data_IF_696847056302
#
_entry.id   IF_696847056302
#
_cell.length_a   1.000
_cell.length_b   1.000
_cell.length_c   1.000
_cell.angle_alpha   90.00
_cell.angle_beta   90.00
_cell.angle_gamma   90.00
#
_symmetry.space_group_name_H-M   'P 1'
#
loop_
_entity.id
_entity.type
_entity.pdbx_description
1 polymer ?
#
# COMPACT_ATOMS: atom_id res chain seq x y z
N UNK A 1 -5.77 -15.22 4.90
CA UNK A 1 -4.81 -14.81 4.12
C UNK A 1 -3.63 -14.11 4.54
N UNK A 2 -2.35 -14.43 4.21
CA UNK A 2 -0.99 -14.05 4.45
C UNK A 2 -0.98 -12.80 3.51
N UNK A 3 -0.96 -11.39 3.48
CA UNK A 3 0.02 -11.10 3.10
C UNK A 3 1.18 -9.97 2.77
N UNK A 4 2.07 -9.71 2.49
CA UNK A 4 3.60 -9.36 2.45
C UNK A 4 3.41 -8.25 2.05
N UNK A 5 3.98 -7.06 3.10
CA UNK A 5 4.23 -5.64 2.50
C UNK A 5 5.51 -5.22 2.07
N UNK A 6 6.34 -4.32 1.25
CA UNK A 6 6.75 -3.96 1.34
C UNK A 6 7.20 -2.42 1.10
N UNK A 7 7.80 -2.04 2.28
CA UNK A 7 7.89 -0.15 2.01
C UNK A 7 9.40 0.16 1.02
N UNK A 8 9.47 1.18 0.37
CA UNK A 8 10.16 1.59 -0.41
C UNK A 8 11.10 3.05 -0.22
N UNK A 9 11.72 3.63 -0.09
CA UNK A 9 12.15 5.41 -0.19
C UNK A 9 11.53 5.95 1.13
N UNK A 10 10.80 6.95 1.09
CA UNK A 10 10.38 7.68 2.37
C UNK A 10 9.06 6.74 2.86
N UNK A 11 9.05 5.72 2.80
CA UNK A 11 7.81 5.54 3.11
C UNK A 11 8.39 4.81 4.49
N UNK A 12 10.20 4.31 4.01
CA UNK A 12 11.06 3.46 5.27
C UNK A 12 10.85 4.15 6.26
N UNK A 13 10.53 5.56 6.22
CA UNK A 13 11.03 6.64 7.37
C UNK A 13 9.53 6.61 8.18
N UNK A 14 8.79 6.00 8.11
CA UNK A 14 7.26 6.24 8.88
C UNK A 14 6.57 5.01 9.15
N UNK A 15 7.41 3.74 8.32
CA UNK A 15 6.96 2.11 8.93
C UNK A 15 8.13 1.39 8.97
N UNK A 16 8.05 0.10 9.21
CA UNK A 16 8.99 -0.76 8.62
C UNK A 16 8.94 -0.99 7.23
N UNK A 17 10.11 -1.34 6.88
CA UNK A 17 10.12 -1.69 5.48
C UNK A 17 9.73 -3.15 5.08
N UNK A 18 9.69 -3.87 5.90
CA UNK A 18 8.79 -4.91 5.58
C UNK A 18 8.06 -5.80 6.56
N UNK A 19 6.56 -5.90 5.91
CA UNK A 19 5.66 -6.16 7.39
C UNK A 19 4.22 -7.45 6.61
N UNK A 20 4.14 -8.14 7.24
CA UNK A 20 3.35 -9.56 6.90
C UNK A 20 2.03 -8.61 7.95
N UNK A 21 0.77 -9.06 6.91
CA UNK A 21 -0.19 -8.91 7.58
C UNK A 21 -0.94 -9.69 6.88
N UNK A 22 -2.52 -9.78 8.18
CA UNK A 22 -3.50 -11.49 7.71
C UNK A 22 -4.59 -10.28 7.26
N UNK A 23 -5.59 -11.39 6.37
CA UNK A 23 -6.69 -10.39 6.14
C UNK A 23 -8.08 -11.95 6.31
N UNK A 24 -9.09 -11.42 6.62
CA UNK A 24 -9.90 -12.22 6.00
C UNK A 24 -10.07 -12.53 4.44
N UNK A 25 -10.80 -13.75 3.92
CA UNK A 25 -11.67 -13.66 2.03
C UNK A 25 -12.11 -12.25 1.71
N UNK A 26 -11.43 -11.82 0.63
CA UNK A 26 -12.69 -10.67 0.18
C UNK A 26 -12.03 -9.63 0.22
N UNK A 27 -10.91 -8.89 1.30
CA UNK A 27 -10.37 -8.02 1.48
C UNK A 27 -9.97 -7.22 0.36
N UNK A 28 -9.57 -6.14 0.49
CA UNK A 28 -9.24 -5.40 -0.54
C UNK A 28 -7.67 -4.66 -0.53
N UNK A 29 -6.85 -3.82 -1.47
CA UNK A 29 -6.06 -3.44 -0.81
C UNK A 29 -6.48 -1.88 -0.12
N UNK A 30 -7.46 -1.21 -0.22
CA UNK A 30 -7.98 0.01 0.55
C UNK A 30 -8.38 -0.74 1.82
N UNK A 31 -8.50 -1.91 2.27
CA UNK A 31 -8.44 -2.58 3.61
C UNK A 31 -7.33 -3.07 3.86
N UNK A 32 -6.16 -3.14 3.46
CA UNK A 32 -4.73 -3.10 3.82
C UNK A 32 -4.30 -1.60 4.23
N UNK A 33 -4.09 -1.03 3.52
CA UNK A 33 -3.81 0.39 3.31
C UNK A 33 -4.70 1.05 4.60
N UNK A 34 -6.04 0.91 4.80
CA UNK A 34 -6.48 1.33 5.89
C UNK A 34 -5.69 0.70 7.43
N UNK A 35 -5.54 -0.27 7.13
CA UNK A 35 -4.63 -0.85 8.30
C UNK A 35 -3.16 -0.45 8.59
N UNK A 36 -2.66 -0.02 7.45
CA UNK A 36 -1.56 0.33 7.29
C UNK A 36 -1.11 1.80 8.12
N UNK A 37 -1.97 2.61 7.56
CA UNK A 37 -2.25 3.96 8.03
C UNK A 37 -2.82 4.10 9.63
N UNK A 38 -3.56 3.20 9.99
CA UNK A 38 -3.96 2.98 11.46
C UNK A 38 -3.04 2.43 12.23
N UNK A 39 -1.71 2.01 11.85
CA UNK A 39 -0.93 1.54 12.85
C UNK A 39 0.62 2.40 13.04
N UNK A 40 0.76 2.95 10.88
CA UNK A 40 1.90 3.76 11.19
C UNK A 40 1.52 5.55 11.21
N UNK A 41 2.06 6.65 12.61
CA UNK A 41 1.96 7.71 12.02
C UNK A 41 2.34 8.25 10.94
N UNK A 42 2.18 8.98 9.91
CA UNK A 42 2.65 10.16 9.19
C UNK A 42 2.86 9.15 7.81
N UNK A 43 2.37 8.05 7.80
CA UNK A 43 1.79 6.93 6.59
C UNK A 43 0.90 8.00 5.85
N UNK A 44 0.11 7.77 6.78
CA UNK A 44 -1.60 8.60 5.94
C UNK A 44 -1.22 9.89 4.93
N UNK A 45 -0.73 11.13 5.08
CA UNK A 45 -0.25 12.74 5.08
C UNK A 45 0.85 11.86 4.03
N UNK A 46 1.61 10.75 3.74
CA UNK A 46 2.62 10.68 2.84
C UNK A 46 1.83 9.96 1.57
N UNK A 47 0.94 9.48 1.83
CA UNK A 47 0.50 8.09 0.56
C UNK A 47 -0.92 8.68 0.31
N UNK A 48 -1.80 9.59 0.92
CA UNK A 48 -3.64 10.04 0.15
C UNK A 48 -3.32 11.36 0.45
N UNK A 49 -4.01 11.61 -0.70
CA UNK A 49 -4.59 13.17 -0.91
C UNK A 49 -5.87 13.28 -0.12
N UNK A 50 -6.61 12.67 -0.27
CA UNK A 50 -8.09 12.33 0.69
C UNK A 50 -8.30 10.87 0.47
N UNK A 51 -8.84 10.67 1.65
CA UNK A 51 -9.32 9.47 2.53
C UNK A 51 -9.78 8.41 1.14
N UNK A 52 -9.83 8.42 0.37
CA UNK A 52 -10.34 7.94 -1.18
C UNK A 52 -9.15 7.82 -2.12
N UNK A 53 -8.23 8.95 -2.12
CA UNK A 53 -7.26 8.94 -2.89
C UNK A 53 -6.11 9.37 -2.76
N UNK A 54 -5.59 8.78 -3.29
CA UNK A 54 -3.73 8.53 -3.60
C UNK A 54 -3.55 9.55 -4.14
N UNK A 55 -2.08 10.11 -3.69
CA UNK A 55 -1.50 11.36 -3.64
C UNK A 55 -0.96 10.53 -5.10
N UNK A 56 -0.69 11.80 -5.81
CA UNK A 56 0.18 11.59 -7.58
C UNK A 56 1.38 10.94 -7.09
N UNK A 57 1.64 10.17 -8.43
CA UNK A 57 3.11 9.53 -8.14
C UNK A 57 2.97 8.39 -7.14
N UNK A 58 2.20 7.99 -6.34
CA UNK A 58 2.37 7.27 -5.42
C UNK A 58 1.95 6.05 -6.14
N UNK A 59 2.61 5.07 -6.35
CA UNK A 59 3.04 3.43 -7.10
C UNK A 59 2.74 2.46 -6.43
N UNK A 60 1.77 1.48 -6.40
CA UNK A 60 1.63 0.39 -5.60
C UNK A 60 1.67 -0.40 -6.28
N UNK A 61 2.13 -2.01 -6.02
CA UNK A 61 2.28 -2.92 -6.92
C UNK A 61 1.93 -3.85 -6.07
N UNK A 62 0.92 -5.02 -7.19
CA UNK A 62 0.51 -6.55 -6.43
C UNK A 62 1.33 -7.32 -7.31
N UNK A 63 2.53 -8.05 -6.64
CA UNK A 63 2.87 -9.20 -7.51
C UNK A 63 3.63 -8.19 -8.39
N UNK A 64 4.60 -7.18 -8.47
CA UNK A 64 4.69 -6.63 -9.37
C UNK A 64 4.18 -5.77 -10.74
N UNK A 65 2.93 -6.16 -10.31
CA UNK A 65 1.80 -5.16 -11.33
C UNK A 65 1.56 -4.30 -10.50
N UNK A 66 1.05 -2.89 -11.29
CA UNK A 66 0.95 -1.70 -10.94
C UNK A 66 -0.38 -1.61 -10.41
N UNK A 67 -0.90 -1.46 -9.38
CA UNK A 67 -2.67 -1.75 -9.21
C UNK A 67 -3.79 -0.83 -10.03
N UNK A 68 -3.09 0.01 -10.61
CA UNK A 68 -3.79 0.91 -11.19
C UNK A 68 -4.04 0.27 -12.58
N UNK A 69 -3.69 -0.38 -12.85
CA UNK A 69 -3.81 -1.38 -13.98
C UNK A 69 -4.44 -2.64 -13.97
N UNK A 70 -5.20 -2.58 -12.37
CA UNK A 70 -6.13 -3.62 -11.97
C UNK A 70 -7.16 -2.83 -11.61
N UNK A 71 -7.33 -3.10 -10.22
CA UNK A 71 -8.99 -2.25 -9.76
C UNK A 71 -8.18 -1.35 -8.76
N UNK A 72 -7.37 -0.35 -8.81
CA UNK A 72 -7.03 0.53 -7.90
C UNK A 72 -6.73 0.22 -6.52
N UNK A 73 -7.93 1.06 -5.71
CA UNK A 73 -8.00 0.42 -4.20
C UNK A 73 -8.63 -0.48 -4.03
N UNK A 74 -9.60 -0.81 -4.91
CA UNK A 74 -10.46 -2.21 -4.74
C UNK A 74 -9.87 -3.18 -5.15
N UNK A 75 -8.81 -3.50 -5.62
CA UNK A 75 -8.04 -4.64 -6.21
C UNK A 75 -8.09 -5.33 -5.01
N UNK A 76 -8.36 -6.86 -5.33
CA UNK A 76 -8.98 -8.01 -4.07
C UNK A 76 -7.12 -8.15 -3.76
N UNK A 77 -7.15 -8.64 -2.68
CA UNK A 77 -5.93 -9.42 -2.37
C UNK A 77 -6.28 -11.32 -2.10
N UNK A 78 -5.01 -11.60 -2.61
CA UNK A 78 -4.87 -13.25 -2.31
C UNK A 78 -3.79 -13.44 -1.38
N UNK A 79 -4.00 -15.40 -1.05
CA UNK A 79 -3.28 -15.38 0.02
C UNK A 79 -1.72 -15.39 -0.66
N UNK A 80 -0.28 -14.77 -0.24
CA UNK A 80 0.81 -14.86 -0.59
C UNK A 80 0.81 -13.80 -1.43
N UNK A 81 0.15 -12.60 -1.34
CA UNK A 81 0.56 -11.59 -1.98
C UNK A 81 1.82 -10.83 -1.60
N UNK A 82 2.16 -10.22 -2.86
CA UNK A 82 3.88 -9.20 -2.37
C UNK A 82 2.85 -7.98 -3.07
N UNK A 83 2.74 -6.88 -1.76
CA UNK A 83 2.52 -5.32 -2.19
C UNK A 83 3.51 -4.77 -1.94
N UNK A 84 3.83 -3.83 -2.91
CA UNK A 84 4.93 -3.03 -2.72
C UNK A 84 4.50 -1.27 -2.70
N UNK A 85 5.07 -0.76 -1.86
CA UNK A 85 4.74 0.85 -1.70
C UNK A 85 5.81 1.77 -2.37
N UNK A 86 5.68 2.15 -3.23
CA UNK A 86 6.41 3.38 -3.66
C UNK A 86 5.78 4.72 -3.12
N UNK A 87 6.86 5.54 -2.72
CA UNK A 87 6.13 7.10 -2.98
C UNK A 87 7.03 7.92 -3.64
N UNK A 88 5.96 8.61 -3.95
CA UNK A 88 6.30 10.08 -4.85
C UNK A 88 7.95 10.23 -5.10
N UNK A 89 8.93 10.27 -6.39
CA UNK A 89 10.44 10.48 -6.05
C UNK A 89 10.32 11.83 -6.33
N UNK A 90 11.40 12.68 -5.09
CA UNK A 90 11.43 14.30 -5.72
C UNK A 90 11.74 14.35 -6.48
N UNK A 91 11.28 15.46 -7.15
CA UNK A 91 12.07 15.93 -8.47
C UNK A 91 11.62 15.08 -9.77
N UNK A 92 11.14 14.20 -9.62
CA UNK A 92 10.51 12.98 -10.38
C UNK A 92 9.17 13.73 -11.54
#
# INVERSE_FOLDING_TARGET
MKVHVKAFATFREVMDNQVDMEFTEGATLRTLLAGLTGRYGGLNELMFATPDTLRDFVNILKNGRNVHFLSGLDTQLENGDVIALFPPIAGG
#
